data_IF_010540565227
#
_entry.id   IF_010540565227
#
_cell.length_a   1.000
_cell.length_b   1.000
_cell.length_c   1.000
_cell.angle_alpha   90.00
_cell.angle_beta   90.00
_cell.angle_gamma   90.00
#
_symmetry.space_group_name_H-M   'P 1'
#
loop_
_entity.id
_entity.type
_entity.pdbx_description
1 polymer ?
#
# COMPACT_ATOMS: atom_id res chain seq x y z
N UNK A 1 -23.12 -31.90 4.81
CA UNK A 1 -21.99 -32.44 6.10
C UNK A 1 -21.01 -32.00 5.90
N UNK A 2 -19.98 -32.17 4.73
CA UNK A 2 -18.61 -30.97 5.22
C UNK A 2 -18.69 -29.88 5.31
N UNK A 3 -19.74 -29.00 5.00
CA UNK A 3 -19.63 -28.06 5.43
C UNK A 3 -20.04 -27.52 7.20
N UNK A 4 -20.80 -28.13 7.64
CA UNK A 4 -21.04 -28.12 9.01
C UNK A 4 -19.99 -28.61 9.60
N UNK A 5 -19.03 -29.85 9.50
CA UNK A 5 -17.61 -29.68 10.18
C UNK A 5 -16.64 -28.79 9.75
N UNK A 6 -16.71 -28.01 8.66
CA UNK A 6 -15.99 -26.94 8.72
C UNK A 6 -16.13 -25.54 9.35
N UNK A 7 -17.40 -25.41 9.55
CA UNK A 7 -17.86 -24.51 10.22
C UNK A 7 -17.61 -25.21 11.82
N UNK A 8 -17.47 -25.88 12.42
CA UNK A 8 -17.81 -26.37 13.95
C UNK A 8 -15.89 -26.55 14.36
N UNK A 9 -15.49 -26.88 13.20
CA UNK A 9 -13.84 -26.35 13.29
C UNK A 9 -13.68 -25.12 13.38
N UNK A 10 -13.88 -23.66 12.78
CA UNK A 10 -13.34 -22.82 12.66
C UNK A 10 -14.44 -22.13 14.30
N UNK A 11 -15.36 -22.62 14.65
CA UNK A 11 -15.85 -22.22 15.87
C UNK A 11 -15.45 -23.19 17.26
N UNK A 12 -14.69 -23.88 16.89
CA UNK A 12 -14.67 -24.56 17.91
C UNK A 12 -13.18 -24.55 18.35
N UNK A 13 -11.96 -23.89 17.84
CA UNK A 13 -10.65 -24.08 17.82
C UNK A 13 -9.93 -22.41 17.41
N UNK A 14 -11.02 -21.24 17.29
CA UNK A 14 -10.87 -19.67 16.87
C UNK A 14 -10.09 -19.63 15.52
N UNK A 15 -10.66 -18.85 15.10
CA UNK A 15 -10.14 -18.46 13.89
C UNK A 15 -8.88 -18.03 13.39
N UNK A 16 -8.00 -18.41 14.59
CA UNK A 16 -6.27 -17.88 14.55
C UNK A 16 -5.36 -19.26 14.16
N UNK A 17 -5.27 -18.72 11.95
CA UNK A 17 -4.43 -19.86 11.70
C UNK A 17 -4.31 -21.56 12.39
N UNK A 18 -5.24 -22.52 11.51
CA UNK A 18 -4.73 -23.75 11.62
C UNK A 18 -3.70 -23.88 10.95
N UNK A 19 -2.18 -24.34 11.45
CA UNK A 19 -1.05 -25.15 11.24
C UNK A 19 -1.29 -26.29 10.06
N UNK A 20 -0.27 -26.96 9.75
CA UNK A 20 -0.38 -27.94 8.60
C UNK A 20 -0.79 -29.09 9.84
N UNK A 21 0.06 -29.24 11.21
CA UNK A 21 0.10 -29.92 11.99
C UNK A 21 -1.21 -30.28 12.63
N UNK A 22 -2.12 -28.94 13.21
CA UNK A 22 -3.48 -29.33 13.40
C UNK A 22 -4.36 -30.15 12.34
N UNK A 23 -4.16 -29.34 11.02
CA UNK A 23 -5.10 -29.69 9.96
C UNK A 23 -4.72 -31.65 9.92
N UNK A 24 -3.99 -32.10 9.77
CA UNK A 24 -3.25 -33.33 9.91
C UNK A 24 -3.60 -34.21 11.19
N UNK A 25 -3.56 -33.43 12.43
CA UNK A 25 -4.08 -34.43 13.41
C UNK A 25 -5.90 -34.51 13.42
N UNK A 26 -6.31 -33.62 12.99
CA UNK A 26 -7.88 -33.76 12.84
C UNK A 26 -8.13 -34.35 11.60
N UNK A 27 -7.37 -34.61 10.43
CA UNK A 27 -8.00 -35.74 9.54
C UNK A 27 -7.30 -37.16 10.28
N UNK A 28 -6.27 -37.28 10.85
CA UNK A 28 -5.63 -38.20 11.45
C UNK A 28 -6.79 -38.88 12.45
N UNK A 29 -7.82 -38.38 13.22
CA UNK A 29 -8.68 -38.50 14.34
C UNK A 29 -10.22 -38.94 13.50
N UNK A 30 -9.95 -38.65 12.41
CA UNK A 30 -11.14 -38.40 11.37
C UNK A 30 -11.09 -39.85 10.92
N UNK A 31 -10.00 -40.59 10.63
CA UNK A 31 -9.11 -41.87 9.73
C UNK A 31 -9.63 -42.77 11.30
N UNK A 32 -9.01 -42.29 12.30
CA UNK A 32 -9.66 -43.30 13.91
C UNK A 32 -10.92 -43.83 14.07
N UNK A 33 -11.69 -42.60 13.68
CA UNK A 33 -12.71 -42.90 14.17
C UNK A 33 -13.83 -43.55 12.85
N UNK A 34 -12.88 -44.24 11.94
CA UNK A 34 -13.42 -44.82 10.84
C UNK A 34 -14.29 -44.32 9.76
N UNK A 35 -14.52 -42.93 10.16
CA UNK A 35 -15.11 -42.09 9.11
C UNK A 35 -14.51 -41.08 7.67
N UNK A 36 -13.47 -41.76 7.74
CA UNK A 36 -12.77 -41.43 6.76
C UNK A 36 -11.28 -42.69 6.30
N UNK A 37 -11.18 -43.29 5.29
CA UNK A 37 -9.74 -44.07 4.88
C UNK A 37 -8.31 -43.14 4.85
N UNK A 38 -7.43 -43.79 5.20
CA UNK A 38 -6.07 -42.70 5.76
C UNK A 38 -5.76 -42.17 4.31
N UNK A 39 -6.23 -43.19 2.85
CA UNK A 39 -5.57 -42.28 1.19
C UNK A 39 -6.55 -41.05 0.99
N UNK A 40 -7.76 -41.23 1.28
CA UNK A 40 -8.57 -39.98 1.47
C UNK A 40 -8.19 -38.81 2.68
N UNK A 41 -7.61 -39.41 4.29
CA UNK A 41 -7.31 -37.94 4.78
C UNK A 41 -5.53 -37.86 3.86
N UNK A 42 -5.03 -38.70 3.41
CA UNK A 42 -3.91 -37.82 2.83
C UNK A 42 -3.74 -36.93 1.80
N UNK A 43 -4.61 -37.32 0.78
CA UNK A 43 -5.25 -36.58 -0.43
C UNK A 43 -5.72 -35.00 -0.01
N UNK A 44 -6.47 -35.16 1.23
CA UNK A 44 -7.10 -33.81 1.36
C UNK A 44 -6.46 -32.84 2.20
N UNK A 45 -5.28 -33.37 2.97
CA UNK A 45 -3.95 -32.59 3.53
C UNK A 45 -2.97 -32.41 2.18
N UNK A 46 -2.68 -33.19 1.10
CA UNK A 46 -1.77 -32.79 -0.08
C UNK A 46 -2.83 -31.55 -0.77
N UNK A 47 -3.90 -31.61 -0.88
CA UNK A 47 -4.49 -30.43 -1.60
C UNK A 47 -5.16 -29.65 -0.46
N UNK A 48 -5.40 -29.44 0.57
CA UNK A 48 -5.03 -28.46 1.58
C UNK A 48 -3.74 -27.62 1.38
N UNK A 49 -2.29 -28.41 1.69
CA UNK A 49 -1.31 -27.69 1.31
C UNK A 49 -1.16 -27.19 0.60
N UNK A 50 -1.05 -27.95 -1.22
CA UNK A 50 -0.80 -26.89 -2.21
C UNK A 50 -1.72 -25.92 -2.17
N UNK A 51 -3.44 -25.67 -2.03
CA UNK A 51 -3.65 -24.93 -1.90
C UNK A 51 -3.32 -23.64 -1.02
N UNK A 52 -3.02 -23.96 0.22
CA UNK A 52 -2.59 -23.13 1.36
C UNK A 52 -0.95 -22.28 0.85
N UNK A 53 -0.43 -22.86 0.13
CA UNK A 53 0.69 -22.23 -0.50
C UNK A 53 0.50 -21.30 -1.00
N UNK A 54 0.04 -21.55 -2.27
CA UNK A 54 -1.11 -20.50 -3.47
C UNK A 54 -1.72 -19.07 -2.67
N UNK A 55 -2.35 -19.75 -2.06
CA UNK A 55 -3.23 -18.39 -0.72
C UNK A 55 -2.07 -17.96 0.06
N UNK A 56 -1.39 -18.44 0.98
CA UNK A 56 -0.03 -17.78 1.16
C UNK A 56 0.67 -16.90 0.61
N UNK A 57 0.53 -16.97 -0.78
CA UNK A 57 1.41 -16.25 -1.46
C UNK A 57 1.03 -15.22 -1.95
N UNK A 58 -0.11 -15.15 -2.54
CA UNK A 58 -0.83 -14.59 -2.29
C UNK A 58 -1.68 -13.43 -1.30
N UNK A 59 -1.59 -13.82 -0.37
CA UNK A 59 -1.72 -12.99 0.66
C UNK A 59 -0.73 -12.44 1.78
N UNK A 60 0.73 -12.94 1.04
CA UNK A 60 2.00 -12.06 1.39
C UNK A 60 2.33 -11.23 0.30
N UNK A 61 1.91 -11.15 -0.80
CA UNK A 61 2.15 -9.92 -1.97
C UNK A 61 0.91 -9.28 -1.53
N UNK A 62 0.08 -9.23 -1.11
CA UNK A 62 -1.32 -7.91 -0.94
C UNK A 62 -0.57 -7.47 0.12
N UNK A 63 -0.39 -8.04 1.68
CA UNK A 63 0.12 -7.59 2.64
C UNK A 63 0.90 -6.46 2.52
N UNK A 64 2.35 -7.18 1.96
CA UNK A 64 3.90 -6.55 1.43
C UNK A 64 3.27 -5.22 0.70
N UNK A 65 2.41 -5.54 -0.21
CA UNK A 65 1.60 -4.02 -1.35
C UNK A 65 0.68 -2.92 -0.46
N UNK A 66 0.12 -3.66 0.37
CA UNK A 66 -0.68 -2.55 1.26
C UNK A 66 0.13 -1.80 2.97
N UNK A 67 1.41 -2.76 2.74
CA UNK A 67 2.50 -2.04 4.11
C UNK A 67 3.24 -0.78 3.17
N UNK A 68 3.75 -1.38 2.26
CA UNK A 68 4.79 -0.48 1.54
C UNK A 68 3.76 0.98 0.73
N UNK A 69 2.74 0.77 0.70
CA UNK A 69 1.75 1.92 0.18
C UNK A 69 1.75 2.56 1.65
N UNK A 70 1.19 1.81 2.92
CA UNK A 70 0.86 2.74 3.75
C UNK A 70 2.21 3.23 4.55
N UNK A 71 3.57 3.04 4.23
CA UNK A 71 4.61 3.10 4.53
C UNK A 71 4.79 4.54 4.13
N UNK A 72 4.80 4.40 3.04
CA UNK A 72 4.43 5.39 1.23
C UNK A 72 3.82 6.85 2.15
N UNK A 73 2.84 6.84 2.34
CA UNK A 73 1.62 7.18 2.54
C UNK A 73 1.89 7.94 4.20
N UNK A 74 2.70 7.54 4.96
CA UNK A 74 2.92 8.05 6.26
C UNK A 74 4.28 8.70 5.86
N UNK A 75 5.32 8.57 4.49
CA UNK A 75 6.38 9.39 4.65
C UNK A 75 5.65 10.50 3.87
N UNK A 76 5.50 10.53 3.10
CA UNK A 76 4.36 11.80 2.20
C UNK A 76 3.82 13.11 3.34
N UNK A 77 3.33 12.41 4.39
CA UNK A 77 2.48 12.99 5.34
C UNK A 77 3.38 13.68 6.12
N UNK A 78 4.69 13.42 6.51
CA UNK A 78 6.22 13.81 6.91
C UNK A 78 7.04 14.32 6.20
N UNK A 79 6.67 14.51 4.96
CA UNK A 79 7.12 15.62 3.69
C UNK A 79 6.51 16.59 4.02
N UNK A 80 5.21 16.50 3.91
CA UNK A 80 4.15 17.90 3.97
C UNK A 80 4.20 18.32 5.10
N UNK A 81 4.44 18.22 6.97
CA UNK A 81 4.65 18.59 7.59
C UNK A 81 6.36 19.27 8.16
N UNK A 82 7.13 18.50 7.42
CA UNK A 82 7.99 19.64 7.43
C UNK A 82 8.23 20.54 6.39
N UNK A 83 7.32 20.35 5.35
CA UNK A 83 7.55 21.68 3.95
C UNK A 83 6.92 22.80 4.94
N UNK A 84 5.83 22.59 5.19
CA UNK A 84 4.60 23.35 6.52
C UNK A 84 5.58 24.23 7.55
N UNK A 85 6.72 23.42 7.89
CA UNK A 85 7.49 23.79 9.11
C UNK A 85 8.48 24.87 8.42
N UNK A 86 9.27 24.35 7.16
CA UNK A 86 9.87 25.16 6.58
C UNK A 86 9.60 26.66 6.30
N UNK A 87 8.00 26.44 5.60
CA UNK A 87 7.17 27.36 5.01
C UNK A 87 7.31 28.68 6.23
N UNK A 88 6.96 28.05 7.12
CA UNK A 88 6.50 29.00 8.56
C UNK A 88 8.28 29.71 8.81
N UNK A 89 8.82 29.10 8.57
CA UNK A 89 10.40 29.37 9.16
C UNK A 89 11.10 30.62 8.43
N UNK A 90 10.69 30.42 6.72
CA UNK A 90 11.11 31.25 6.30
C UNK A 90 10.10 32.41 6.15
N UNK A 91 9.10 32.45 6.44
CA UNK A 91 8.01 33.83 6.52
C UNK A 91 8.96 34.23 7.90
N UNK A 92 8.83 33.71 8.93
CA UNK A 92 9.69 34.40 10.24
C UNK A 92 10.79 35.00 10.01
N UNK A 93 11.54 34.98 8.53
CA UNK A 93 12.98 35.60 8.46
C UNK A 93 12.65 36.32 7.66
N UNK A 94 11.79 35.83 6.57
CA UNK A 94 11.43 37.41 5.61
C UNK A 94 10.86 38.35 5.96
N UNK A 95 9.66 38.24 7.30
CA UNK A 95 9.40 39.48 7.87
C UNK A 95 10.05 40.30 8.95
N UNK A 96 11.44 39.39 9.18
CA UNK A 96 12.40 40.27 10.26
C UNK A 96 13.45 40.93 9.24
N UNK A 97 13.36 40.47 8.09
CA UNK A 97 14.21 40.93 7.05
C UNK A 97 13.90 42.31 6.12
N UNK A 98 12.04 42.39 6.02
CA UNK A 98 11.42 43.43 5.49
C UNK A 98 10.91 43.00 3.91
N UNK A 99 11.18 41.77 3.57
CA UNK A 99 11.30 40.84 2.08
C UNK A 99 9.80 40.81 1.95
N UNK A 100 9.62 41.23 0.96
CA UNK A 100 7.81 40.85 0.60
C UNK A 100 7.81 40.18 0.46
N UNK A 101 6.59 38.84 0.85
CA UNK A 101 6.94 37.46 0.96
C UNK A 101 6.61 37.19 -0.60
N UNK A 102 6.74 36.13 -0.99
CA UNK A 102 6.40 35.95 -2.48
C UNK A 102 5.34 35.10 -2.21
N UNK A 103 4.63 36.10 -3.42
CA UNK A 103 2.97 35.41 -3.76
C UNK A 103 2.84 34.40 -4.11
N UNK A 104 1.47 33.92 -3.23
CA UNK A 104 1.32 32.31 -3.39
C UNK A 104 1.30 31.96 -4.60
N UNK A 105 2.66 31.05 -5.11
CA UNK A 105 2.79 29.95 -6.56
C UNK A 105 1.49 29.60 -6.44
N UNK A 106 0.60 30.01 -7.39
CA UNK A 106 -0.92 29.20 -7.93
C UNK A 106 -0.31 27.98 -8.57
N UNK A 107 -0.63 26.70 -8.24
CA UNK A 107 -0.26 25.46 -9.07
C UNK A 107 -0.43 26.03 -10.76
N UNK A 108 0.70 26.27 -11.50
CA UNK A 108 0.75 26.21 -12.88
C UNK A 108 0.55 25.43 -13.75
N UNK A 109 -0.83 25.22 -13.99
CA UNK A 109 -1.49 24.91 -14.94
C UNK A 109 -0.64 24.26 -16.22
N UNK A 110 -0.18 23.32 -15.97
CA UNK A 110 1.06 22.55 -17.31
C UNK A 110 0.37 23.23 -18.62
N UNK A 111 -0.63 24.42 -19.03
CA UNK A 111 -1.41 24.04 -20.32
C UNK A 111 -2.20 25.61 -20.77
N UNK A 112 -1.58 26.58 -21.01
CA UNK A 112 -1.96 27.66 -21.11
C UNK A 112 -0.31 28.44 -21.89
N UNK A 113 -1.07 28.82 -22.96
CA UNK A 113 0.28 29.22 -23.78
C UNK A 113 1.39 30.51 -23.43
N UNK A 114 2.65 30.24 -23.61
CA UNK A 114 3.52 30.89 -23.28
C UNK A 114 3.14 32.49 -24.05
N UNK A 115 3.08 32.91 -23.53
CA UNK A 115 3.17 34.82 -24.00
C UNK A 115 4.18 35.09 -24.60
N UNK A 116 4.40 35.11 -26.34
CA UNK A 116 5.20 35.46 -27.50
C UNK A 116 6.11 36.45 -26.51
N UNK A 117 7.55 35.82 -26.20
CA UNK A 117 8.76 36.87 -26.08
C UNK A 117 8.92 38.37 -26.50
N UNK A 118 8.29 38.92 -25.70
CA UNK A 118 8.61 40.58 -27.17
C UNK A 118 9.77 40.81 -27.44
N UNK A 119 9.52 40.84 -28.97
CA UNK A 119 11.23 40.38 -29.46
C UNK A 119 11.74 42.15 -29.11
N UNK A 120 13.46 42.37 -29.51
CA UNK A 120 13.82 43.62 -29.29
C UNK A 120 13.83 44.07 -30.57
N UNK A 121 13.19 45.84 -30.46
CA UNK A 121 13.09 46.25 -31.50
C UNK A 121 14.16 47.13 -32.02
N UNK A 122 13.90 46.65 -33.17
CA UNK A 122 15.55 46.92 -34.00
C UNK A 122 16.02 48.35 -34.17
N UNK A 123 17.05 48.55 -34.11
CA UNK A 123 17.81 49.81 -33.47
C UNK A 123 17.53 50.04 -35.28
N UNK A 124 16.94 50.96 -35.88
CA UNK A 124 17.11 51.84 -36.69
C UNK A 124 17.91 52.84 -36.73
N UNK A 125 19.35 52.21 -37.61
CA UNK A 125 20.32 53.75 -37.81
C UNK A 125 19.81 54.10 -39.11
N UNK A 126 19.97 55.20 -39.47
CA UNK A 126 20.69 56.33 -40.40
C UNK A 126 20.55 57.43 -40.01
N UNK A 127 21.76 58.65 -40.20
CA UNK A 127 21.54 60.08 -40.60
C UNK A 127 21.11 61.35 -39.88
N UNK A 128 22.14 62.07 -39.37
CA UNK A 128 22.59 63.11 -40.00
C UNK A 128 24.28 63.58 -39.55
#
# INVERSE_FOLDING_TARGET
MLETLKKTIFAGVGATVMSADAVKTALADLVKKGKLSADDAKAAFDKAAARGEEDAKALYGKAAARGKETLENLGALAGTKRLENLEKRVAAIEEKLGIPAPAPETPEDENSPVPAAEAPKPADGNAV
#
